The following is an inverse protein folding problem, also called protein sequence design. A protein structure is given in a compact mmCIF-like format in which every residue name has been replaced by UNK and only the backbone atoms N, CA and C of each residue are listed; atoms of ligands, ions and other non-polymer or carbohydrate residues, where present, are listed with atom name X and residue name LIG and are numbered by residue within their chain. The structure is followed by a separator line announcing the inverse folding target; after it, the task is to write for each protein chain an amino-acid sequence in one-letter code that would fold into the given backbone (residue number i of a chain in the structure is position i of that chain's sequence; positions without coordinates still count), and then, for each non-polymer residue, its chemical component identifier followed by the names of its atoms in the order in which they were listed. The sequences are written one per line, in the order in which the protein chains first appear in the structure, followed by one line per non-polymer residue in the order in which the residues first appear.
data_IF_319067207789
#
_entry.id   IF_319067207789
#
_cell.length_a   1.000
_cell.length_b   1.000
_cell.length_c   1.000
_cell.angle_alpha   90.00
_cell.angle_beta   90.00
_cell.angle_gamma   90.00
#
_symmetry.space_group_name_H-M   'P 1'
#
loop_
_entity.id
_entity.type
_entity.pdbx_description
1 polymer ?
#
# COMPACT_ATOMS: atom_id res chain seq x y z
N UNK A 1 -1.69 -0.28 23.89
CA UNK A 1 -1.56 -0.28 22.78
C UNK A 1 -2.36 -0.07 21.72
N UNK A 2 -3.02 0.78 20.69
CA UNK A 2 -3.87 0.88 19.85
C UNK A 2 -3.28 0.92 18.67
N UNK A 3 -3.41 -0.18 17.42
CA UNK A 3 -3.42 0.13 16.45
C UNK A 3 -4.25 -0.13 15.02
N UNK A 4 -3.81 0.88 14.24
CA UNK A 4 -5.04 1.33 13.29
C UNK A 4 -4.00 0.74 11.71
N UNK A 5 -4.77 -0.39 11.14
CA UNK A 5 -4.25 -0.97 9.89
C UNK A 5 -5.12 -0.53 8.49
N UNK A 6 -4.06 0.80 7.67
CA UNK A 6 -4.87 1.12 6.29
C UNK A 6 -4.41 0.44 5.06
N UNK A 7 -5.16 0.32 4.55
CA UNK A 7 -4.76 -0.32 3.32
C UNK A 7 -4.58 1.03 2.30
N UNK A 8 -3.45 0.65 1.28
CA UNK A 8 -3.36 1.93 0.50
C UNK A 8 -4.25 2.20 0.09
N UNK A 9 -4.72 3.90 -0.88
CA UNK A 9 -5.16 4.30 -1.35
C UNK A 9 -5.70 3.15 -3.18
N UNK A 10 -6.19 3.74 -3.87
CA UNK A 10 -6.47 2.60 -5.05
C UNK A 10 -5.30 3.26 -6.09
N UNK A 11 -4.65 2.59 -6.55
CA UNK A 11 -3.49 2.70 -7.87
C UNK A 11 -3.98 2.72 -8.88
N UNK A 12 -2.86 3.24 -9.51
CA UNK A 12 -3.32 3.66 -11.12
C UNK A 12 -3.15 1.74 -11.62
N UNK A 13 -3.90 1.61 -13.01
CA UNK A 13 -4.46 0.66 -13.08
C UNK A 13 -3.07 0.43 -14.45
N UNK A 14 -2.18 0.02 -14.40
CA UNK A 14 -0.88 -0.51 -15.12
C UNK A 14 -1.26 -2.05 -15.36
N UNK A 15 -1.99 -2.58 -15.45
CA UNK A 15 -2.39 -3.74 -16.26
C UNK A 15 -2.40 -3.88 -17.64
N UNK A 16 -3.18 -2.96 -18.22
CA UNK A 16 -2.57 -2.39 -19.49
C UNK A 16 -1.21 -1.93 -20.26
N UNK A 17 -1.07 -1.13 -19.63
CA UNK A 17 0.28 -0.45 -19.87
C UNK A 17 1.81 -1.05 -19.96
N UNK A 18 1.76 -2.22 -19.23
CA UNK A 18 2.90 -2.95 -18.40
C UNK A 18 3.59 -1.64 -17.22
N UNK A 19 4.42 -2.13 -16.10
CA UNK A 19 5.06 -1.33 -15.60
C UNK A 19 5.64 -1.58 -14.45
N UNK A 20 6.65 -1.28 -13.69
CA UNK A 20 7.39 -1.54 -12.34
C UNK A 20 7.03 -2.64 -11.32
N UNK A 21 5.44 -2.87 -11.14
CA UNK A 21 5.14 -3.27 -10.24
C UNK A 21 4.45 -2.89 -8.85
N UNK A 22 5.16 -1.26 -8.86
CA UNK A 22 5.15 -0.47 -8.09
C UNK A 22 4.07 1.02 -8.61
N UNK A 23 2.93 1.27 -9.17
CA UNK A 23 2.26 1.68 -9.33
C UNK A 23 2.12 3.05 -8.64
N UNK A 24 2.14 4.15 -8.94
CA UNK A 24 1.81 5.67 -8.09
C UNK A 24 0.19 5.21 -7.60
N UNK A 25 -0.53 6.27 -6.70
CA UNK A 25 -1.89 6.26 -6.18
C UNK A 25 -2.44 6.44 -8.04
N UNK A 26 -3.98 6.58 -7.61
CA UNK A 26 -4.87 6.96 -8.97
C UNK A 26 -5.23 8.03 -8.47
N UNK A 27 -5.82 9.32 -9.08
CA UNK A 27 -6.39 10.74 -9.06
C UNK A 27 -7.83 10.36 -7.73
N UNK A 28 -8.33 8.79 -7.86
CA UNK A 28 -9.08 8.49 -6.71
C UNK A 28 -8.35 8.42 -5.25
N UNK A 29 -7.15 7.75 -5.50
CA UNK A 29 -6.27 6.99 -4.19
C UNK A 29 -5.90 8.10 -3.82
N UNK A 30 -5.52 9.26 -4.72
CA UNK A 30 -4.79 10.43 -3.72
C UNK A 30 -6.21 11.16 -2.90
N UNK A 31 -7.50 11.23 -3.36
CA UNK A 31 -8.82 11.58 -2.73
C UNK A 31 -8.81 11.13 -1.33
N UNK A 32 -8.75 9.55 -1.60
CA UNK A 32 -8.78 8.77 -0.33
C UNK A 32 -7.51 8.79 0.53
N UNK A 33 -6.67 8.94 0.22
CA UNK A 33 -5.38 9.56 0.93
C UNK A 33 -5.63 10.62 1.34
N UNK A 34 -5.84 11.91 1.14
CA UNK A 34 -6.51 12.83 1.59
C UNK A 34 -7.50 12.70 2.32
N UNK A 35 -8.61 11.95 2.64
CA UNK A 35 -10.11 12.01 3.61
C UNK A 35 -9.61 11.03 4.74
N UNK A 36 -8.43 10.08 4.30
CA UNK A 36 -7.94 9.16 5.84
C UNK A 36 -7.34 10.40 6.70
N UNK A 37 -6.02 11.19 6.12
CA UNK A 37 -5.15 12.20 6.85
C UNK A 37 -6.15 13.26 7.14
N UNK A 38 -6.86 13.59 6.69
CA UNK A 38 -8.42 14.45 7.38
C UNK A 38 -9.18 13.85 8.35
N UNK A 39 -9.22 12.69 8.64
CA UNK A 39 -10.02 11.86 9.27
C UNK A 39 -9.87 11.48 10.82
N UNK A 40 -7.85 11.09 10.13
CA UNK A 40 -7.29 10.65 11.50
C UNK A 40 -6.67 12.00 12.42
N UNK A 41 -6.87 12.99 11.68
CA UNK A 41 -6.17 14.20 12.34
C UNK A 41 -6.09 14.56 13.45
N UNK A 42 -7.50 14.18 13.98
CA UNK A 42 -7.57 14.48 15.70
C UNK A 42 -7.42 13.57 16.31
N UNK A 43 -6.56 11.98 15.72
CA UNK A 43 -5.97 11.40 16.60
C UNK A 43 -4.77 11.48 17.37
N UNK A 44 -4.53 10.47 18.72
CA UNK A 44 -3.04 10.80 19.16
C UNK A 44 -2.55 9.86 18.31
N UNK A 45 -1.93 10.07 17.40
CA UNK A 45 -0.49 8.77 17.13
C UNK A 45 0.33 9.84 16.74
N UNK A 46 1.38 8.85 17.59
CA UNK A 46 2.10 8.19 17.72
C UNK A 46 3.33 8.34 16.64
N UNK A 47 3.01 7.40 16.02
CA UNK A 47 4.14 6.74 14.82
C UNK A 47 3.24 6.03 13.77
N UNK A 48 3.83 6.34 12.65
CA UNK A 48 3.43 5.94 11.51
C UNK A 48 4.53 4.98 10.69
N UNK A 49 3.86 3.22 10.31
CA UNK A 49 4.48 2.79 9.56
C UNK A 49 4.67 2.94 8.49
N UNK A 50 4.78 2.48 6.95
CA UNK A 50 4.46 2.14 5.94
C UNK A 50 4.95 1.42 5.20
N UNK A 51 4.65 0.77 4.16
CA UNK A 51 5.34 0.00 3.03
C UNK A 51 6.38 0.70 2.33
N UNK A 52 7.28 0.45 1.78
CA UNK A 52 8.12 1.13 0.93
C UNK A 52 7.50 1.76 -0.67
N UNK A 53 6.78 0.29 -0.70
CA UNK A 53 5.83 0.80 -1.85
C UNK A 53 5.21 2.08 -2.62
N UNK A 54 5.09 2.79 -3.15
CA UNK A 54 5.20 4.08 -4.11
C UNK A 54 3.38 4.35 -3.28
N UNK A 55 2.32 3.42 -3.80
CA UNK A 55 1.48 3.77 -3.37
C UNK A 55 0.50 4.21 -2.17
N UNK A 56 1.46 3.04 -0.98
CA UNK A 56 1.53 2.88 0.50
C UNK A 56 2.61 3.94 1.21
N UNK A 57 2.96 4.70 0.92
CA UNK A 57 3.76 5.93 0.83
C UNK A 57 3.50 6.89 0.66
N UNK A 58 2.48 7.43 -0.54
CA UNK A 58 1.95 8.07 -0.89
C UNK A 58 0.47 8.18 -0.11
N UNK A 59 -0.69 7.27 0.49
CA UNK A 59 -1.09 7.13 1.02
C UNK A 59 -0.98 7.63 2.62
N UNK A 60 0.46 7.39 3.05
CA UNK A 60 0.91 7.70 4.56
C UNK A 60 0.84 9.38 4.78
N UNK A 61 1.43 10.19 3.57
CA UNK A 61 1.79 11.24 3.20
C UNK A 61 0.97 12.29 4.02
N UNK A 62 -0.05 12.16 3.60
CA UNK A 62 -1.60 13.31 3.51
C UNK A 62 -1.61 13.50 5.27
N UNK A 63 -1.75 12.78 5.89
CA UNK A 63 -1.35 12.11 7.66
C UNK A 63 -0.58 12.39 8.33
N UNK A 64 0.66 11.82 7.88
CA UNK A 64 2.13 12.47 8.42
C UNK A 64 2.61 13.96 8.00
N UNK A 65 1.72 14.65 7.23
CA UNK A 65 2.00 16.08 6.81
C UNK A 65 1.25 16.44 7.76
N UNK A 66 0.08 16.47 8.30
CA UNK A 66 -0.88 16.92 9.36
C UNK A 66 -0.17 16.87 10.99
N UNK A 67 0.20 15.48 11.06
CA UNK A 67 0.50 15.35 12.54
C UNK A 67 1.90 15.75 12.30
N UNK A 68 2.59 16.02 11.63
CA UNK A 68 4.10 16.88 11.31
C UNK A 68 5.44 15.84 12.09
N UNK A 69 5.10 14.64 11.35
CA UNK A 69 5.99 13.45 11.51
C UNK A 69 6.29 12.94 10.13
N UNK A 70 7.56 12.50 9.84
CA UNK A 70 7.38 11.14 8.90
C UNK A 70 7.16 10.16 8.64
N UNK A 71 7.16 9.25 7.79
CA UNK A 71 6.60 7.65 7.99
C UNK A 71 8.28 7.09 8.02
N UNK A 72 8.00 5.86 9.05
CA UNK A 72 8.70 5.03 8.67
C UNK A 72 8.62 4.14 7.99
N UNK A 73 9.55 3.51 7.08
CA UNK A 73 9.65 2.87 5.86
C UNK A 73 9.68 1.07 6.42
N UNK A 74 8.82 0.74 6.11
CA UNK A 74 9.25 -0.61 6.60
C UNK A 74 9.40 -2.15 5.54
N UNK A 75 10.52 -2.58 5.20
CA UNK A 75 10.24 -3.50 3.99
C UNK A 75 9.36 -4.95 4.56
N UNK A 76 9.18 -4.82 5.75
CA UNK A 76 8.50 -6.18 5.81
C UNK A 76 7.10 -6.28 5.34
N UNK A 77 6.71 -4.84 5.31
CA UNK A 77 5.15 -4.68 5.17
C UNK A 77 5.16 -4.47 3.48
N UNK A 78 5.87 -4.69 3.13
CA UNK A 78 5.41 -5.15 1.18
C UNK A 78 4.49 -6.10 0.68
N UNK A 79 3.94 -6.03 -0.14
CA UNK A 79 2.70 -6.48 -0.68
C UNK A 79 3.34 -8.11 -0.85
N UNK A 80 2.13 -8.79 -1.02
CA UNK A 80 2.68 -10.18 -1.26
C UNK A 80 2.82 -10.12 -2.86
N UNK A 81 3.68 -10.74 -3.12
CA UNK A 81 3.73 -11.20 -4.64
C UNK A 81 4.34 -9.68 -5.30
N UNK A 82 5.20 -9.24 -4.54
CA UNK A 82 5.92 -7.59 -5.23
C UNK A 82 6.58 -8.09 -6.10
N UNK A 83 7.48 -9.36 -5.74
CA UNK A 83 8.14 -9.69 -7.09
C UNK A 83 7.93 -10.09 -8.55
N UNK A 84 6.85 -10.07 -8.72
CA UNK A 84 6.47 -10.71 -9.82
C UNK A 84 6.49 -9.95 -11.14
N UNK A 85 7.19 -8.57 -10.56
CA UNK A 85 7.17 -7.51 -11.56
C UNK A 85 6.03 -6.99 -12.38
N UNK A 86 4.65 -7.39 -11.95
CA UNK A 86 3.68 -6.68 -11.78
C UNK A 86 2.86 -6.26 -10.53
N UNK A 87 1.40 -5.76 -10.72
CA UNK A 87 1.10 -5.17 -9.49
C UNK A 87 -0.35 -6.21 -10.02
N UNK A 88 -0.55 -6.77 -8.97
CA UNK A 88 -1.75 -8.16 -9.07
C UNK A 88 -2.57 -7.76 -7.93
N UNK A 89 -3.63 -7.73 -8.47
CA UNK A 89 -5.03 -7.18 -6.98
C UNK A 89 -4.75 -8.45 -6.61
N UNK A 90 -4.86 -9.12 -5.54
CA UNK A 90 -5.03 -10.25 -4.84
C UNK A 90 -6.52 -10.98 -5.48
N UNK A 91 -7.42 -10.25 -5.44
CA UNK A 91 -8.76 -10.35 -5.84
C UNK A 91 -8.98 -10.69 -7.11
N UNK A 92 -8.59 -10.36 -7.83
CA UNK A 92 -8.54 -10.41 -9.18
C UNK A 92 -7.68 -11.81 -9.91
N UNK A 93 -6.47 -12.15 -9.05
CA UNK A 93 -5.56 -13.32 -9.36
C UNK A 93 -4.95 -14.05 -7.83
N UNK A 94 -6.83 -14.35 -7.39
CA UNK A 94 -6.17 -15.43 -6.72
C UNK A 94 -5.82 -16.80 -6.88
N UNK A 95 -6.24 -17.34 -8.42
CA UNK A 95 -5.91 -18.65 -9.06
C UNK A 95 -4.16 -18.55 -9.16
N UNK A 96 -3.70 -17.47 -9.41
CA UNK A 96 -2.21 -17.61 -9.50
C UNK A 96 -1.65 -17.60 -8.29
N UNK A 97 -1.83 -17.02 -7.50
CA UNK A 97 -1.52 -17.09 -5.89
C UNK A 97 -1.70 -18.47 -5.19
N UNK A 98 -2.65 -19.37 -5.51
CA UNK A 98 -3.08 -20.22 -5.09
C UNK A 98 -2.18 -21.14 -5.58
N UNK A 99 -2.00 -21.11 -6.63
CA UNK A 99 -1.21 -22.24 -7.77
C UNK A 99 0.17 -22.05 -7.20
N UNK A 100 1.10 -20.77 -6.80
CA UNK A 100 2.37 -20.50 -6.68
C UNK A 100 2.20 -20.73 -5.18
N UNK A 101 1.67 -20.38 -4.35
CA UNK A 101 1.67 -21.00 -3.32
C UNK A 101 1.81 -22.72 -2.88
N UNK A 102 1.08 -23.05 -3.85
CA UNK A 102 1.12 -24.75 -3.36
C UNK A 102 2.41 -25.06 -4.26
N UNK A 103 3.09 -24.37 -5.28
CA UNK A 103 4.11 -25.07 -5.75
C UNK A 103 5.24 -24.33 -5.02
N UNK A 104 5.38 -23.62 -4.49
CA UNK A 104 6.75 -22.71 -3.27
C UNK A 104 5.42 -22.01 -2.12
N UNK A 105 5.96 -22.82 -1.24
CA UNK A 105 5.21 -22.71 0.58
C UNK A 105 5.45 -20.95 0.99
N UNK A 106 7.19 -20.69 0.70
CA UNK A 106 7.70 -19.43 0.97
C UNK A 106 7.77 -18.62 -0.02
N UNK A 107 6.76 -18.51 -0.76
CA UNK A 107 6.22 -17.33 -2.16
C UNK A 107 6.44 -16.38 -1.18
N UNK A 108 5.18 -15.53 -0.46
CA UNK A 108 5.04 -15.02 0.54
C UNK A 108 5.72 -14.31 1.49
#
# INVERSE_FOLDING_TARGET
MHILVIRHGQPHDESKSGGDGDPPLSELGISQAQSIGDYLSGEQIDHVVASPMLRAHQTALPLCKRLGIEPELDDDLKEAGWQAGAYMRTEENMGFFKDRISDDPDYL
#
